data_IF_010494522669
#
_entry.id   IF_010494522669
#
_cell.length_a   1.000
_cell.length_b   1.000
_cell.length_c   1.000
_cell.angle_alpha   90.00
_cell.angle_beta   90.00
_cell.angle_gamma   90.00
#
_symmetry.space_group_name_H-M   'P 1'
#
loop_
_entity.id
_entity.type
_entity.pdbx_description
1 polymer ?
#
# COMPACT_ATOMS: atom_id res chain seq x y z
N UNK A 1 14.13 -18.67 7.64
CA UNK A 1 14.58 -18.22 8.57
C UNK A 1 13.99 -16.48 7.53
N UNK A 2 13.03 -15.83 8.75
CA UNK A 2 12.54 -14.84 8.69
C UNK A 2 13.57 -13.72 7.28
N UNK A 3 14.51 -13.51 7.96
CA UNK A 3 15.57 -12.77 6.96
C UNK A 3 15.18 -12.78 5.45
N UNK A 4 15.25 -13.91 4.93
CA UNK A 4 15.18 -15.31 3.57
C UNK A 4 13.80 -14.69 3.20
N UNK A 5 13.19 -14.86 3.94
CA UNK A 5 12.12 -14.56 3.48
C UNK A 5 11.51 -13.68 3.26
N UNK A 6 11.85 -12.30 4.26
CA UNK A 6 11.47 -10.84 4.08
C UNK A 6 11.76 -10.21 2.96
N UNK A 7 13.47 -11.27 2.66
CA UNK A 7 13.90 -10.52 1.44
C UNK A 7 13.04 -10.89 0.03
N UNK A 8 12.55 -12.03 -0.39
CA UNK A 8 11.79 -12.37 -1.17
C UNK A 8 10.47 -11.47 -1.22
N UNK A 9 9.77 -11.14 0.23
CA UNK A 9 8.70 -10.36 -0.08
C UNK A 9 9.10 -8.81 -0.15
N UNK A 10 10.67 -8.56 -0.13
CA UNK A 10 10.96 -6.95 -0.40
C UNK A 10 10.71 -6.93 -2.20
N UNK A 11 11.09 -8.10 -2.86
CA UNK A 11 11.30 -7.90 -4.30
C UNK A 11 9.89 -8.12 -4.41
N UNK A 12 8.93 -8.40 -4.04
CA UNK A 12 7.63 -8.64 -4.21
C UNK A 12 6.87 -7.59 -4.15
N UNK A 13 7.37 -6.75 -3.03
CA UNK A 13 6.86 -5.89 -2.91
C UNK A 13 7.69 -4.61 -4.13
N UNK A 14 8.49 -4.87 -3.90
CA UNK A 14 9.10 -3.16 -5.41
C UNK A 14 8.28 -3.85 -6.46
N UNK A 15 8.04 -5.37 -7.11
CA UNK A 15 7.63 -5.49 -8.37
C UNK A 15 6.12 -4.85 -8.17
N UNK A 16 5.35 -5.46 -7.64
CA UNK A 16 3.52 -4.41 -6.56
C UNK A 16 3.75 -2.95 -7.02
N UNK A 17 4.71 -2.34 -6.75
CA UNK A 17 4.82 -0.77 -6.91
C UNK A 17 5.03 -0.12 -8.33
N UNK A 18 6.13 -0.85 -8.67
CA UNK A 18 6.55 -0.75 -9.64
C UNK A 18 5.49 -0.91 -11.20
N UNK A 19 4.91 -2.08 -10.71
CA UNK A 19 3.33 -2.71 -11.13
C UNK A 19 2.00 -1.63 -11.56
N UNK A 20 2.19 -1.11 -10.05
CA UNK A 20 0.84 -0.51 -9.79
C UNK A 20 1.05 1.43 -10.68
N UNK A 21 2.22 1.55 -10.59
CA UNK A 21 2.48 2.74 -10.49
C UNK A 21 2.86 2.46 -12.75
N UNK A 22 2.67 1.47 -13.17
CA UNK A 22 2.72 1.50 -14.43
C UNK A 22 0.87 1.32 -15.29
N UNK A 23 0.54 1.42 -14.36
CA UNK A 23 -0.75 0.69 -14.42
C UNK A 23 -1.47 -0.45 -14.73
N UNK A 24 -0.26 -1.44 -14.78
CA UNK A 24 -0.71 -2.73 -14.99
C UNK A 24 -0.77 -3.24 -13.87
N UNK A 25 -2.60 -3.57 -13.53
CA UNK A 25 -2.89 -3.44 -12.96
C UNK A 25 -3.19 -4.95 -12.55
N UNK A 26 -3.00 -5.77 -13.66
CA UNK A 26 -3.08 -7.29 -13.70
C UNK A 26 -2.17 -7.73 -13.48
N UNK A 27 -0.94 -7.28 -13.71
CA UNK A 27 0.20 -7.66 -13.00
C UNK A 27 0.38 -7.40 -11.40
N UNK A 28 -0.04 -6.63 -11.43
CA UNK A 28 0.36 -5.99 -9.50
C UNK A 28 -0.79 -7.46 -8.80
N UNK A 29 -2.11 -7.50 -9.27
CA UNK A 29 -3.40 -8.38 -9.14
C UNK A 29 -2.71 -9.94 -8.52
N UNK A 30 -1.33 -10.42 -9.81
CA UNK A 30 -0.89 -11.21 -9.37
C UNK A 30 0.20 -11.68 -8.51
N UNK A 31 0.26 -10.22 -7.82
CA UNK A 31 1.28 -10.49 -6.42
C UNK A 31 0.51 -10.60 -5.21
N UNK A 32 -0.77 -10.65 -5.68
CA UNK A 32 -1.85 -10.38 -4.35
C UNK A 32 -2.38 -11.66 -4.04
N UNK A 33 -2.47 -12.06 -2.97
CA UNK A 33 -3.56 -13.71 -2.52
C UNK A 33 -5.26 -13.19 -2.90
N UNK A 34 -5.82 -14.23 -3.30
CA UNK A 34 -6.68 -13.59 -3.23
C UNK A 34 -7.66 -13.82 -1.88
N UNK A 35 -7.33 -14.25 -1.11
CA UNK A 35 -7.64 -13.77 0.11
C UNK A 35 -7.46 -12.65 1.18
N UNK A 36 -7.08 -11.93 -0.03
CA UNK A 36 -6.45 -10.63 0.74
C UNK A 36 -7.16 -9.58 1.61
N UNK A 37 -6.77 -9.47 2.87
CA UNK A 37 -7.45 -8.03 3.44
C UNK A 37 -6.79 -6.63 2.63
N UNK A 38 -8.02 -6.05 2.77
CA UNK A 38 -7.03 -4.56 2.08
C UNK A 38 -7.72 -3.24 2.88
N UNK A 39 -6.98 -2.77 3.88
CA UNK A 39 -7.56 -1.32 4.35
C UNK A 39 -6.67 0.26 4.56
N UNK A 40 -7.79 0.58 4.76
CA UNK A 40 -6.90 2.65 4.41
C UNK A 40 -7.17 3.09 6.08
N UNK A 41 -6.34 2.64 7.39
CA UNK A 41 -6.79 3.37 8.41
C UNK A 41 -6.01 4.45 8.10
N UNK A 42 -6.52 5.28 8.10
CA UNK A 42 -6.61 7.14 8.02
C UNK A 42 -7.19 7.79 8.85
N UNK A 43 -7.25 9.32 7.83
CA UNK A 43 -8.09 10.71 8.79
C UNK A 43 -9.47 10.21 8.41
N UNK A 44 -9.91 10.89 9.40
CA UNK A 44 -11.63 11.00 9.59
C UNK A 44 -12.08 11.69 8.23
N UNK A 45 -10.93 12.27 7.50
CA UNK A 45 -11.09 13.34 6.70
C UNK A 45 -11.18 12.71 5.26
N UNK A 46 -10.67 11.09 5.29
CA UNK A 46 -10.72 10.89 3.39
C UNK A 46 -11.86 9.55 3.85
N UNK A 47 -12.21 9.46 2.78
CA UNK A 47 -13.62 8.55 2.55
C UNK A 47 -13.02 7.08 2.91
N UNK A 48 -13.91 6.16 2.84
CA UNK A 48 -13.53 4.82 3.31
C UNK A 48 -12.67 4.57 3.85
N UNK A 49 -12.27 5.27 5.00
CA UNK A 49 -11.22 4.94 6.14
C UNK A 49 -11.90 4.11 7.05
N UNK A 50 -11.36 2.90 7.31
CA UNK A 50 -11.67 1.52 8.06
C UNK A 50 -12.50 0.72 7.74
N UNK A 51 -12.77 0.72 6.56
CA UNK A 51 -13.38 -0.08 5.82
C UNK A 51 -12.79 -1.54 5.04
N UNK A 52 -12.37 -2.73 5.72
CA UNK A 52 -11.74 -3.83 4.53
C UNK A 52 -12.35 -4.17 3.44
N UNK A 53 -11.40 -4.22 2.17
CA UNK A 53 -11.76 -4.65 1.39
C UNK A 53 -11.10 -5.97 1.02
N UNK A 54 -11.89 -6.87 0.94
CA UNK A 54 -11.77 -8.03 0.50
C UNK A 54 -11.64 -8.64 -1.04
N UNK A 55 -10.15 -9.57 -1.20
CA UNK A 55 -10.06 -10.05 -2.20
C UNK A 55 -9.46 -9.35 -3.49
N UNK A 56 -9.57 -9.77 -4.52
CA UNK A 56 -8.76 -9.37 -5.85
C UNK A 56 -9.74 -7.93 -6.38
N UNK A 57 -10.93 -8.79 -6.00
CA UNK A 57 -12.19 -7.76 -6.62
C UNK A 57 -12.36 -6.38 -5.88
N UNK A 58 -12.23 -6.75 -4.23
CA UNK A 58 -12.46 -5.74 -3.37
C UNK A 58 -10.95 -4.75 -3.48
N UNK A 59 -9.96 -4.99 -4.15
CA UNK A 59 -8.68 -4.12 -4.15
C UNK A 59 -8.67 -3.53 -5.31
N UNK A 60 -9.52 -4.15 -6.50
CA UNK A 60 -9.87 -4.09 -7.93
C UNK A 60 -10.50 -2.07 -7.51
N UNK A 61 -11.65 -2.37 -6.42
CA UNK A 61 -12.55 -1.66 -6.62
C UNK A 61 -11.97 -0.63 -5.60
N UNK A 62 -11.41 -0.75 -4.55
CA UNK A 62 -10.88 0.57 -3.66
C UNK A 62 -9.50 1.08 -4.61
N UNK A 63 -9.32 0.24 -5.78
CA UNK A 63 -8.09 1.34 -6.31
C UNK A 63 -9.01 2.06 -7.54
N UNK A 64 -9.98 1.75 -7.75
CA UNK A 64 -11.05 2.37 -9.12
C UNK A 64 -11.49 3.67 -8.09
N UNK A 65 -11.95 3.70 -6.61
CA UNK A 65 -12.18 4.49 -6.19
C UNK A 65 -11.41 5.85 -5.72
N UNK A 66 -9.95 5.04 -5.34
CA UNK A 66 -8.83 5.81 -4.75
C UNK A 66 -8.35 6.66 -6.23
N UNK A 67 -8.17 6.08 -7.45
CA UNK A 67 -7.23 6.80 -7.98
C UNK A 67 -8.11 7.62 -9.42
N UNK A 68 -9.50 7.64 -9.26
CA UNK A 68 -10.98 8.34 -9.59
C UNK A 68 -10.46 9.98 -10.21
N UNK A 69 -10.03 10.58 -9.06
CA UNK A 69 -10.28 11.99 -8.79
C UNK A 69 -8.94 12.70 -8.94
N UNK A 70 -7.84 11.55 -9.26
CA UNK A 70 -6.55 12.41 -9.77
C UNK A 70 -6.30 12.12 -10.97
N UNK A 71 -5.38 13.18 -12.12
CA UNK A 71 -5.20 12.85 -13.22
C UNK A 71 -3.63 12.10 -13.14
N UNK A 72 -2.83 12.31 -12.66
CA UNK A 72 -1.91 11.54 -12.18
C UNK A 72 -1.69 11.01 -10.66
N UNK A 73 -1.05 9.89 -10.58
CA UNK A 73 -0.58 9.41 -9.24
C UNK A 73 0.07 8.14 -9.13
N UNK A 74 1.33 8.55 -8.40
CA UNK A 74 2.52 7.47 -8.54
C UNK A 74 3.41 7.74 -6.90
N UNK A 75 3.50 6.50 -6.72
CA UNK A 75 4.19 6.28 -5.15
C UNK A 75 5.27 5.81 -5.29
N UNK A 76 6.25 6.84 -4.45
CA UNK A 76 7.88 6.78 -4.32
C UNK A 76 7.87 5.80 -2.91
N UNK A 77 8.82 4.59 -3.25
CA UNK A 77 9.38 4.15 -1.79
C UNK A 77 10.63 4.88 -1.61
N UNK A 78 10.31 5.59 0.13
CA UNK A 78 11.70 6.54 0.74
C UNK A 78 12.08 4.96 1.57
N UNK A 79 11.76 3.62 2.11
CA UNK A 79 12.06 3.64 2.80
C UNK A 79 11.29 2.45 3.13
N UNK A 80 12.18 1.26 3.64
CA UNK A 80 11.33 -0.47 4.03
C UNK A 80 11.93 -0.54 4.88
N UNK A 81 11.42 -0.64 5.95
CA UNK A 81 11.98 -1.98 7.29
C UNK A 81 11.42 -3.18 7.22
N UNK A 82 11.76 -4.08 8.40
CA UNK A 82 11.25 -5.26 8.88
C UNK A 82 10.57 -5.29 9.98
N UNK A 83 9.68 -5.46 10.78
CA UNK A 83 8.96 -5.62 11.86
C UNK A 83 8.29 -7.32 12.12
N UNK A 84 9.39 -8.05 12.20
CA UNK A 84 8.75 -9.09 12.56
C UNK A 84 8.60 -10.43 11.14
N UNK A 85 7.61 -10.42 10.94
CA UNK A 85 6.80 -10.70 9.50
C UNK A 85 6.32 -9.59 8.67
N UNK A 86 6.01 -8.21 9.62
CA UNK A 86 5.83 -7.81 8.26
C UNK A 86 6.66 -6.46 7.73
N UNK A 87 6.34 -6.38 6.52
CA UNK A 87 7.06 -5.52 5.77
C UNK A 87 6.22 -3.98 6.10
N UNK A 88 6.97 -2.83 6.57
CA UNK A 88 6.45 -1.80 6.59
C UNK A 88 7.80 -0.77 5.68
N UNK A 89 7.14 -0.67 4.57
CA UNK A 89 7.17 0.22 3.54
C UNK A 89 6.64 1.73 3.67
N UNK A 90 7.56 2.70 3.66
CA UNK A 90 7.71 4.45 3.71
C UNK A 90 7.52 4.70 2.06
N UNK A 91 6.71 5.52 2.05
CA UNK A 91 6.33 5.85 0.70
C UNK A 91 6.18 7.01 0.84
N UNK A 92 5.43 7.79 -0.45
CA UNK A 92 5.31 9.26 -0.55
C UNK A 92 3.94 9.26 -2.02
N UNK A 93 2.95 9.58 -1.94
CA UNK A 93 1.79 9.71 -3.06
C UNK A 93 2.40 11.02 -4.16
N UNK A 94 2.75 11.09 -5.20
CA UNK A 94 2.92 12.36 -6.17
C UNK A 94 1.54 12.29 -6.89
N UNK A 95 0.58 13.38 -6.76
CA UNK A 95 -0.59 13.56 -7.16
C UNK A 95 -0.81 14.54 -7.64
N UNK A 96 -1.29 14.90 -8.62
CA UNK A 96 -2.08 16.06 -9.60
C UNK A 96 -3.76 15.71 -9.45
N UNK A 97 -4.11 16.37 -8.88
CA UNK A 97 -5.31 16.89 -9.15
C UNK A 97 -6.18 16.82 -10.89
N UNK A 98 -7.19 15.72 -10.66
CA UNK A 98 -8.14 15.99 -12.55
C UNK A 98 -8.46 17.16 -12.78
N UNK A 99 -9.00 18.12 -11.90
CA UNK A 99 -9.82 19.59 -12.45
C UNK A 99 -8.99 20.53 -12.09
N UNK A 100 -7.91 20.65 -10.81
CA UNK A 100 -7.48 21.74 -10.17
C UNK A 100 -6.23 21.37 -10.81
N UNK A 101 -5.52 21.06 -11.16
CA UNK A 101 -4.09 20.47 -11.75
C UNK A 101 -3.32 20.59 -10.51
N UNK A 102 -3.56 20.86 -9.42
CA UNK A 102 -2.76 21.25 -8.19
C UNK A 102 -2.01 20.10 -7.86
N UNK A 103 -0.60 20.18 -7.74
CA UNK A 103 0.14 18.73 -7.32
C UNK A 103 0.58 18.97 -5.59
N UNK A 104 0.04 17.44 -5.33
CA UNK A 104 -0.04 16.99 -4.17
C UNK A 104 1.55 16.26 -3.62
N UNK A 105 2.09 16.11 -2.51
CA UNK A 105 3.00 15.07 -2.22
C UNK A 105 2.53 14.82 -0.86
N UNK A 106 2.23 13.52 -0.49
CA UNK A 106 1.36 13.04 0.50
C UNK A 106 2.42 11.77 1.40
N UNK A 107 3.05 11.83 2.66
CA UNK A 107 3.54 10.71 2.68
C UNK A 107 2.23 9.65 3.24
N UNK A 108 2.83 8.39 3.15
CA UNK A 108 2.03 7.12 4.01
C UNK A 108 2.74 6.09 4.61
N UNK A 109 2.16 5.63 5.14
CA UNK A 109 3.13 4.57 5.47
C UNK A 109 2.61 3.15 5.45
N UNK A 110 3.02 2.49 4.72
CA UNK A 110 2.04 0.46 4.15
C UNK A 110 2.74 -0.55 4.94
N UNK A 111 1.68 -1.62 5.63
CA UNK A 111 2.10 -2.89 6.76
C UNK A 111 1.56 -3.28 5.57
N UNK A 112 2.53 -4.54 5.14
CA UNK A 112 2.03 -5.50 4.58
C UNK A 112 2.83 -6.99 5.10
N UNK A 113 1.53 -7.82 4.85
CA UNK A 113 1.59 -9.52 5.42
C UNK A 113 1.60 -10.37 4.30
N UNK A 114 2.77 -11.21 3.92
CA UNK A 114 2.81 -12.23 2.92
C UNK A 114 2.39 -13.13 3.21
N UNK A 115 1.76 -14.47 2.74
CA UNK A 115 1.58 -15.46 2.75
C UNK A 115 1.67 -16.09 1.24
N UNK A 116 3.24 -17.18 0.79
CA UNK A 116 3.66 -18.04 -0.23
C UNK A 116 4.12 -16.95 -0.79
N UNK A 117 4.65 -15.64 -0.24
CA UNK A 117 5.22 -14.58 -1.34
C UNK A 117 3.87 -14.11 -2.06
N UNK A 118 3.03 -13.94 -1.48
CA UNK A 118 2.09 -12.93 -1.83
C UNK A 118 1.33 -12.36 -0.94
N UNK A 119 0.78 -11.05 -1.30
CA UNK A 119 0.12 -10.30 -0.33
C UNK A 119 -1.34 -10.43 0.20
N UNK A 120 -1.55 -10.80 1.56
CA UNK A 120 -2.28 -11.63 2.05
C UNK A 120 -2.98 -10.54 2.97
N UNK A 121 -2.14 -9.20 3.53
CA UNK A 121 -2.99 -8.40 4.21
C UNK A 121 -1.93 -7.00 4.06
N UNK A 122 -2.84 -5.86 3.57
CA UNK A 122 -2.27 -4.57 3.44
C UNK A 122 -3.45 -3.44 4.32
N UNK A 123 -2.13 -2.54 4.86
CA UNK A 123 -3.06 -2.02 5.93
C UNK A 123 -1.98 -0.76 5.36
N UNK A 124 -2.45 0.63 4.63
CA UNK A 124 -1.96 1.84 4.29
C UNK A 124 -2.58 2.92 5.27
N UNK A 125 -1.53 3.46 6.62
CA UNK A 125 -1.59 4.79 7.28
C UNK A 125 -1.43 6.10 6.98
N UNK A 126 -1.80 6.99 7.06
CA UNK A 126 -1.59 8.19 6.78
C UNK A 126 -0.51 8.83 7.94
N UNK A 127 -0.84 8.35 9.51
CA UNK A 127 -0.47 8.52 10.03
C UNK A 127 0.85 7.52 10.75
N UNK A 128 2.00 8.46 10.53
CA UNK A 128 3.39 7.85 10.95
C UNK A 128 3.28 7.16 11.82
N UNK A 129 2.82 7.93 13.03
CA UNK A 129 3.24 7.18 14.85
C UNK A 129 1.99 5.87 14.77
N UNK A 130 1.13 6.46 14.52
CA UNK A 130 -0.09 4.68 14.40
C UNK A 130 0.82 3.70 13.77
N UNK A 131 1.03 4.32 12.33
CA UNK A 131 1.77 3.09 11.75
C UNK A 131 3.18 1.97 12.63
N UNK A 132 4.11 2.94 12.88
CA UNK A 132 4.96 2.42 13.52
C UNK A 132 4.71 1.49 14.76
N UNK A 133 3.80 2.14 15.67
CA UNK A 133 2.83 1.48 16.92
C UNK A 133 1.97 -0.06 16.20
N UNK A 134 1.80 0.39 15.45
CA UNK A 134 0.73 -0.76 14.82
C UNK A 134 1.68 -2.28 14.77
N UNK A 135 2.97 -1.53 13.66
CA UNK A 135 4.02 -2.40 13.78
C UNK A 135 4.66 -3.11 14.93
N UNK A 136 4.56 -2.24 15.88
CA UNK A 136 5.45 -2.82 16.98
C UNK A 136 7.04 -2.28 16.85
N UNK A 137 6.84 -0.79 15.94
CA UNK A 137 8.25 0.19 16.08
C UNK A 137 8.48 1.45 16.57
N UNK A 138 9.31 1.61 17.03
CA UNK A 138 9.15 3.45 17.60
C UNK A 138 10.38 4.17 16.56
N UNK A 139 10.03 5.29 16.41
CA UNK A 139 10.31 6.87 15.93
C UNK A 139 11.90 6.32 16.14
#
# INVERSE_FOLDING_TARGET
MSEENLGAEREVALRAYEAWNARDFDACIALIDPEVEWSFVGSAQMPGTDEVYRGHEGVRRFWSEFIDPWESLRIEITDMREAGDTLVVFVQFHAVGMESGVELTVPFVHLANYRNRKLLRFRAYADRAEALKAAGLRE
#
